data_IF_586766006272
#
_entry.id   IF_586766006272
#
_cell.length_a   1.000
_cell.length_b   1.000
_cell.length_c   1.000
_cell.angle_alpha   90.00
_cell.angle_beta   90.00
_cell.angle_gamma   90.00
#
_symmetry.space_group_name_H-M   'P 1'
#
loop_
_entity.id
_entity.type
_entity.pdbx_description
1 polymer ?
#
# COMPACT_ATOMS: atom_id res chain seq x y z
N UNK A 1 -27.47 -12.68 -10.27
CA UNK A 1 -25.80 -13.58 -10.10
C UNK A 1 -25.09 -12.06 -10.28
N UNK A 2 -25.21 -11.11 -10.56
CA UNK A 2 -24.47 -10.03 -10.84
C UNK A 2 -24.43 -8.88 -9.40
N UNK A 3 -25.19 -8.67 -8.72
CA UNK A 3 -25.86 -7.77 -7.39
C UNK A 3 -25.15 -8.29 -6.10
N UNK A 4 -24.64 -9.35 -5.99
CA UNK A 4 -24.44 -10.00 -4.82
C UNK A 4 -23.32 -9.74 -5.05
N UNK A 5 -22.14 -9.91 -6.59
CA UNK A 5 -21.07 -10.23 -6.15
C UNK A 5 -20.38 -8.64 -6.04
N UNK A 6 -21.08 -7.45 -6.32
CA UNK A 6 -21.33 -6.34 -6.10
C UNK A 6 -20.91 -6.01 -4.58
N UNK A 7 -22.13 -6.68 -3.68
CA UNK A 7 -22.10 -6.04 -2.54
C UNK A 7 -21.10 -6.74 -1.88
N UNK A 8 -20.26 -7.73 -1.86
CA UNK A 8 -19.60 -8.77 -1.50
C UNK A 8 -18.41 -8.02 -1.45
N UNK A 9 -18.24 -7.25 -2.75
CA UNK A 9 -17.15 -6.51 -3.01
C UNK A 9 -16.73 -5.37 -2.58
N UNK A 10 -17.81 -4.43 -2.14
CA UNK A 10 -18.40 -3.27 -1.25
C UNK A 10 -17.83 -3.48 0.04
N UNK A 11 -18.60 -4.76 0.62
CA UNK A 11 -18.40 -4.85 1.96
C UNK A 11 -16.86 -5.40 2.49
N UNK A 12 -15.99 -5.77 1.25
CA UNK A 12 -14.84 -6.29 1.55
C UNK A 12 -13.73 -4.91 1.46
N UNK A 13 -14.52 -4.33 0.48
CA UNK A 13 -14.01 -2.94 0.19
C UNK A 13 -13.77 -1.66 1.62
N UNK A 14 -14.96 -2.06 2.21
CA UNK A 14 -15.10 -1.35 3.39
C UNK A 14 -14.82 -1.60 4.71
N UNK A 15 -14.13 -3.14 4.75
CA UNK A 15 -13.44 -3.97 6.00
C UNK A 15 -11.87 -3.35 5.54
N UNK A 16 -11.96 -3.77 4.62
CA UNK A 16 -10.01 -3.44 4.22
C UNK A 16 -9.57 -2.23 4.25
N UNK A 17 -10.39 -1.24 4.09
CA UNK A 17 -10.12 0.19 4.02
C UNK A 17 -9.23 1.23 5.98
N UNK A 18 -10.10 0.56 6.75
CA UNK A 18 -9.41 0.77 7.72
C UNK A 18 -8.04 -0.06 8.34
N UNK A 19 -8.49 -1.47 7.90
CA UNK A 19 -7.29 -2.40 7.91
C UNK A 19 -5.70 -1.80 7.44
N UNK A 20 -5.85 -1.53 6.00
CA UNK A 20 -4.95 -0.96 5.26
C UNK A 20 -4.39 0.54 6.31
N UNK A 21 -5.41 1.17 6.69
CA UNK A 21 -5.10 2.82 7.07
C UNK A 21 -3.98 2.18 8.30
N UNK A 22 -4.91 1.68 9.30
CA UNK A 22 -3.91 1.06 10.37
C UNK A 22 -2.48 0.17 10.20
N UNK A 23 -2.97 -0.02 9.64
CA UNK A 23 -1.49 -1.03 9.19
C UNK A 23 -0.48 -0.25 8.21
N UNK A 24 -0.88 0.71 7.17
CA UNK A 24 -0.05 1.76 6.49
C UNK A 24 0.43 2.63 7.54
N UNK A 25 -0.44 3.25 8.47
CA UNK A 25 0.53 3.97 9.73
C UNK A 25 1.37 3.33 10.47
N UNK A 26 0.67 2.06 11.02
CA UNK A 26 1.61 1.24 11.59
C UNK A 26 3.33 1.14 11.16
N UNK A 27 3.09 0.85 9.72
CA UNK A 27 4.32 0.44 8.97
C UNK A 27 5.03 1.82 8.88
N UNK A 28 4.23 3.32 8.71
CA UNK A 28 5.36 4.32 8.64
C UNK A 28 5.95 4.50 9.90
N UNK A 29 4.74 4.54 11.00
CA UNK A 29 5.57 4.90 12.35
C UNK A 29 6.70 3.89 12.69
N UNK A 30 6.86 2.36 12.67
CA UNK A 30 8.18 1.62 12.55
C UNK A 30 8.82 2.02 11.82
N UNK A 31 8.75 2.23 10.26
CA UNK A 31 9.67 2.89 9.08
C UNK A 31 10.59 4.49 9.64
N UNK A 32 10.02 5.02 10.25
CA UNK A 32 10.35 6.75 10.62
C UNK A 32 11.80 5.92 11.85
N UNK A 33 11.61 5.10 12.75
CA UNK A 33 12.42 5.05 13.60
C UNK A 33 13.63 4.64 13.05
N UNK A 34 14.12 3.99 11.91
CA UNK A 34 15.46 4.15 11.07
C UNK A 34 16.01 5.76 11.14
N UNK A 35 15.58 6.95 10.79
CA UNK A 35 16.00 8.03 11.23
C UNK A 35 16.40 8.29 12.53
N UNK A 36 16.14 7.44 13.57
CA UNK A 36 16.98 7.71 15.00
C UNK A 36 18.12 7.42 15.47
N UNK A 37 18.20 5.92 14.94
CA UNK A 37 18.98 5.09 14.92
C UNK A 37 20.84 5.35 14.27
N UNK A 38 21.73 5.50 15.29
CA UNK A 38 22.55 6.10 15.20
C UNK A 38 23.63 5.11 14.40
N UNK A 39 23.12 3.98 13.42
CA UNK A 39 23.59 3.31 12.91
C UNK A 39 23.05 2.66 11.87
N UNK A 40 21.93 4.03 11.21
CA UNK A 40 20.86 4.09 10.59
C UNK A 40 21.54 3.43 8.59
N UNK A 41 22.73 3.94 8.44
CA UNK A 41 23.51 3.83 7.24
C UNK A 41 23.42 2.20 6.67
N UNK A 42 23.45 1.33 7.88
CA UNK A 42 23.68 -0.34 7.80
C UNK A 42 22.05 -0.79 7.56
N UNK A 43 21.12 0.35 7.86
CA UNK A 43 19.89 -0.38 7.57
C UNK A 43 19.38 0.02 6.05
N UNK A 44 20.11 0.73 5.27
CA UNK A 44 19.75 1.22 3.98
C UNK A 44 19.99 0.21 2.76
N UNK A 45 19.15 0.20 2.09
CA UNK A 45 19.58 -0.97 0.71
C UNK A 45 19.59 0.14 -0.93
N UNK A 46 18.85 1.39 -1.31
CA UNK A 46 18.13 1.76 -2.22
C UNK A 46 18.97 3.54 -1.58
N UNK A 47 18.69 4.04 -0.27
CA UNK A 47 19.43 5.63 -0.39
C UNK A 47 20.79 5.29 -0.87
N UNK A 48 21.59 6.60 -1.50
CA UNK A 48 22.63 6.46 -1.48
C UNK A 48 23.15 6.49 -0.58
N UNK A 49 24.73 5.81 -0.66
CA UNK A 49 25.52 6.34 0.72
C UNK A 49 26.17 7.65 0.61
N UNK A 50 26.03 8.24 -0.28
CA UNK A 50 26.49 9.91 -0.17
C UNK A 50 25.17 10.43 0.55
N UNK A 51 24.26 10.24 0.66
CA UNK A 51 23.43 10.74 1.84
C UNK A 51 24.03 11.14 3.15
N UNK A 52 23.92 11.89 3.92
CA UNK A 52 24.58 12.74 5.01
C UNK A 52 23.76 12.31 5.89
N UNK A 53 22.39 12.72 6.28
CA UNK A 53 21.28 12.89 7.12
C UNK A 53 20.17 12.06 6.72
N UNK A 54 20.17 11.56 8.38
CA UNK A 54 19.08 10.16 7.78
C UNK A 54 17.67 10.95 7.27
N UNK A 55 17.56 12.13 7.26
CA UNK A 55 15.75 12.78 6.56
C UNK A 55 16.05 12.74 5.11
N UNK A 56 17.42 12.12 4.51
CA UNK A 56 17.81 11.76 3.27
C UNK A 56 16.96 10.40 2.88
N UNK A 57 17.10 9.78 3.91
CA UNK A 57 16.04 7.92 3.50
C UNK A 57 15.12 7.93 3.09
N UNK A 58 15.33 7.01 1.73
CA UNK A 58 14.15 6.79 0.81
C UNK A 58 13.17 6.08 1.77
N UNK A 59 12.03 6.41 1.67
CA UNK A 59 10.51 5.97 2.08
C UNK A 59 10.85 4.18 1.69
N UNK A 60 11.37 3.69 0.82
CA UNK A 60 11.25 2.35 0.41
C UNK A 60 12.38 1.83 1.69
N UNK A 61 13.34 2.53 1.82
CA UNK A 61 14.44 2.05 2.90
C UNK A 61 13.26 1.77 4.50
N UNK A 62 12.89 2.88 4.25
CA UNK A 62 11.87 3.06 5.73
C UNK A 62 10.98 1.56 5.85
N UNK A 63 10.37 1.03 4.96
CA UNK A 63 9.16 0.30 4.81
C UNK A 63 10.34 -0.94 4.59
N UNK A 64 11.43 -1.25 4.06
CA UNK A 64 12.07 -2.18 4.18
C UNK A 64 12.21 -2.64 5.54
N UNK A 65 13.06 -1.26 5.90
CA UNK A 65 12.88 -1.44 7.37
C UNK A 65 11.81 -1.97 8.85
N UNK A 66 10.69 -1.38 8.04
CA UNK A 66 9.44 -1.76 9.14
C UNK A 66 9.45 -2.73 8.74
N UNK A 67 9.05 -3.62 8.07
CA UNK A 67 9.28 -5.17 6.90
C UNK A 67 10.11 -6.01 7.63
N UNK A 68 11.48 -5.73 8.23
CA UNK A 68 12.12 -6.56 8.76
C UNK A 68 11.99 -6.82 10.55
N UNK A 69 10.90 -5.32 10.41
CA UNK A 69 10.87 -5.64 12.40
C UNK A 69 9.30 -6.32 12.41
N UNK A 70 8.58 -5.90 12.08
CA UNK A 70 7.50 -6.07 11.96
C UNK A 70 6.55 -6.60 10.68
N UNK A 71 7.28 -7.60 10.29
CA UNK A 71 6.63 -8.14 8.69
C UNK A 71 5.53 -8.24 8.81
N UNK A 72 4.70 -9.19 9.67
CA UNK A 72 3.29 -9.24 9.26
C UNK A 72 2.58 -8.00 8.99
N UNK A 73 2.59 -7.35 9.87
CA UNK A 73 2.06 -5.79 9.69
C UNK A 73 2.19 -5.14 8.36
N UNK A 74 3.42 -5.18 7.98
CA UNK A 74 3.52 -4.99 6.58
C UNK A 74 3.30 -5.64 5.28
N UNK A 75 3.17 -6.99 5.71
CA UNK A 75 2.75 -8.05 4.54
C UNK A 75 0.97 -7.56 4.41
N UNK A 76 0.65 -7.65 5.97
CA UNK A 76 -0.74 -7.02 5.45
C UNK A 76 -1.62 -5.73 4.79
N UNK A 77 -0.18 -4.44 5.22
CA UNK A 77 -0.55 -3.72 4.64
C UNK A 77 -0.37 -3.53 3.00
N UNK A 78 0.97 -4.20 2.30
CA UNK A 78 0.95 -4.72 1.15
C UNK A 78 -0.54 -5.55 0.96
N UNK A 79 -0.96 -6.50 1.01
CA UNK A 79 -1.90 -7.03 0.40
C UNK A 79 -3.14 -6.76 0.57
N UNK A 80 -3.52 -6.04 1.50
CA UNK A 80 -4.67 -4.89 1.83
C UNK A 80 -4.75 -3.66 0.52
N UNK A 81 -3.39 -3.63 0.31
CA UNK A 81 -3.38 -2.13 -0.75
C UNK A 81 -3.70 -2.85 -2.12
N UNK A 82 -3.14 -4.55 -2.52
CA UNK A 82 -2.81 -4.92 -3.53
C UNK A 82 -4.61 -5.28 -3.93
N UNK A 83 -5.31 -5.53 -2.61
CA UNK A 83 -6.82 -5.89 -2.60
C UNK A 83 -7.15 -4.98 -3.10
N UNK A 84 -6.77 -4.05 -2.43
CA UNK A 84 -8.13 -2.50 -2.90
C UNK A 84 -8.01 -1.47 -4.06
N UNK A 85 -6.99 -1.99 -4.56
CA UNK A 85 -6.19 -1.68 -6.18
C UNK A 85 -7.07 -2.94 -6.97
N UNK A 86 -7.15 -4.00 -6.69
CA UNK A 86 -7.61 -4.89 -7.65
C UNK A 86 -9.29 -4.77 -7.75
N UNK A 87 -9.78 -4.01 -6.65
CA UNK A 87 -11.22 -3.53 -6.74
C UNK A 87 -11.66 -2.69 -7.41
N UNK A 88 -10.74 -1.83 -7.36
CA UNK A 88 -10.85 -0.09 -7.77
C UNK A 88 -10.47 -0.67 -9.43
N UNK A 89 -9.49 -1.09 -9.86
CA UNK A 89 -9.62 -1.18 -11.06
C UNK A 89 -10.84 -2.53 -11.55
N UNK A 90 -11.23 -3.74 -11.12
CA UNK A 90 -12.13 -4.35 -11.41
C UNK A 90 -13.43 -3.39 -11.75
N UNK A 91 -13.80 -2.53 -10.63
CA UNK A 91 -15.03 -1.58 -10.72
C UNK A 91 -14.79 -0.64 -12.09
N UNK A 92 -13.48 -0.08 -12.25
CA UNK A 92 -13.23 0.79 -13.49
C UNK A 92 -13.38 -0.11 -15.01
N UNK A 93 -12.85 -0.96 -14.51
CA UNK A 93 -13.10 -1.83 -16.05
C UNK A 93 -14.19 -2.22 -16.66
N UNK A 94 -15.17 -2.41 -15.61
CA UNK A 94 -16.68 -3.02 -15.91
C UNK A 94 -17.38 -2.07 -16.45
N UNK A 95 -16.88 -0.31 -15.33
CA UNK A 95 -17.53 0.66 -15.86
C UNK A 95 -17.06 0.88 -17.80
N UNK A 96 -16.68 1.08 -17.80
CA UNK A 96 -15.63 0.97 -19.27
C UNK A 96 -16.62 -0.05 -19.93
N UNK A 97 -16.52 -1.16 -19.73
CA UNK A 97 -17.35 -2.46 -20.65
C UNK A 97 -18.68 -2.04 -20.48
N UNK A 98 -19.21 -1.16 -19.98
CA UNK A 98 -20.56 -0.93 -19.70
C UNK A 98 -21.03 0.27 -20.51
N UNK A 99 -19.88 1.21 -21.08
CA UNK A 99 -20.42 2.00 -21.72
C UNK A 99 -20.82 1.90 -23.13
N UNK A 100 -21.48 1.32 -23.74
CA UNK A 100 -21.62 0.83 -25.10
C UNK A 100 -21.22 2.22 -25.78
N UNK A 101 -20.11 1.54 -27.43
CA UNK A 101 -20.14 2.52 -28.14
C UNK A 101 -21.20 3.56 -28.97
N UNK A 102 -20.93 4.80 -28.35
CA UNK A 102 -21.63 6.10 -28.66
C UNK A 102 -21.38 7.02 -29.61
N UNK A 103 -20.55 4.90 -30.62
CA UNK A 103 -19.59 6.26 -31.96
C UNK A 103 -20.63 4.96 -33.04
N UNK A 104 -21.58 5.91 -33.57
CA UNK A 104 -22.27 5.79 -35.18
C UNK A 104 -23.22 5.91 -34.58
N UNK A 105 -23.86 7.73 -34.79
CA UNK A 105 -24.73 8.17 -36.35
C UNK A 105 -24.21 9.80 -36.11
#
# INVERSE_FOLDING_TARGET
MGSEYHLKQLLIFIILLPVFFYTYVATSWTGSYIMLEENWKKHIVFTPETATESQQIYEIDKFIYAFKYQPIISIVCILSFLILIGIIISWISRKFRHSPKNIVN
#
